data_IF_811141323069
#
_entry.id   IF_811141323069
#
_cell.length_a   1.000
_cell.length_b   1.000
_cell.length_c   1.000
_cell.angle_alpha   90.00
_cell.angle_beta   90.00
_cell.angle_gamma   90.00
#
_symmetry.space_group_name_H-M   'P 1'
#
loop_
_entity.id
_entity.type
_entity.pdbx_description
1 polymer ?
#
# COMPACT_ATOMS: atom_id res chain seq x y z
N UNK A 1 -10.27 -29.12 11.03
CA UNK A 1 -11.51 -29.50 11.85
C UNK A 1 -12.33 -28.14 11.80
N UNK A 2 -12.03 -27.26 12.60
CA UNK A 2 -12.95 -25.85 12.70
C UNK A 2 -13.65 -25.68 11.69
N UNK A 3 -12.77 -25.71 10.10
CA UNK A 3 -14.00 -25.63 9.10
C UNK A 3 -15.00 -26.80 8.41
N UNK A 4 -15.03 -27.81 9.12
CA UNK A 4 -16.11 -28.46 8.70
C UNK A 4 -17.08 -28.17 9.13
N UNK A 5 -17.94 -27.57 10.35
CA UNK A 5 -18.86 -27.03 11.03
C UNK A 5 -18.87 -26.05 10.33
N UNK A 6 -18.56 -24.64 9.66
CA UNK A 6 -18.66 -23.86 9.27
C UNK A 6 -18.10 -23.54 7.65
N UNK A 7 -17.55 -24.53 7.60
CA UNK A 7 -17.47 -24.14 5.65
C UNK A 7 -18.86 -24.08 4.95
N UNK A 8 -19.49 -24.41 5.45
CA UNK A 8 -20.73 -23.81 4.66
C UNK A 8 -21.25 -22.16 4.90
N UNK A 9 -20.82 -21.52 5.76
CA UNK A 9 -21.12 -19.97 5.76
C UNK A 9 -20.44 -19.36 5.13
N UNK A 10 -19.15 -20.18 4.64
CA UNK A 10 -18.11 -18.91 3.85
C UNK A 10 -18.74 -19.22 2.23
N UNK A 11 -19.83 -20.17 1.97
CA UNK A 11 -20.32 -20.23 0.83
C UNK A 11 -20.87 -19.36 -0.14
N UNK A 12 -21.71 -18.48 1.12
CA UNK A 12 -22.66 -17.16 0.84
C UNK A 12 -21.74 -15.83 0.79
N UNK A 13 -22.68 -15.41 -0.16
CA UNK A 13 -21.24 -13.96 -0.23
C UNK A 13 -21.61 -13.09 0.32
N UNK A 14 -22.62 -12.68 1.65
CA UNK A 14 -22.95 -11.91 2.95
C UNK A 14 -21.94 -12.77 3.83
N UNK A 15 -21.71 -13.78 4.46
CA UNK A 15 -20.82 -13.79 5.64
C UNK A 15 -18.96 -13.21 4.99
N UNK A 16 -19.06 -13.91 3.81
CA UNK A 16 -17.70 -13.13 3.29
C UNK A 16 -17.36 -12.06 3.24
N UNK A 17 -18.23 -11.10 2.32
CA UNK A 17 -18.12 -9.70 2.27
C UNK A 17 -18.09 -8.90 3.76
N UNK A 18 -18.77 -9.78 4.72
CA UNK A 18 -18.20 -8.58 6.33
C UNK A 18 -17.35 -9.34 6.74
N UNK A 19 -16.73 -10.54 6.59
CA UNK A 19 -15.49 -10.72 7.11
C UNK A 19 -14.31 -9.98 6.25
N UNK A 20 -14.47 -9.90 4.71
CA UNK A 20 -13.54 -9.00 4.66
C UNK A 20 -13.65 -7.58 5.06
N UNK A 21 -14.27 -7.00 4.98
CA UNK A 21 -14.55 -6.19 5.69
C UNK A 21 -13.67 -5.73 6.92
N UNK A 22 -13.92 -6.56 7.68
CA UNK A 22 -13.22 -6.64 9.19
C UNK A 22 -12.19 -6.91 8.76
N UNK A 23 -11.43 -7.55 8.03
CA UNK A 23 -10.27 -7.93 7.53
C UNK A 23 -8.92 -6.50 7.23
N UNK A 24 -10.24 -5.96 6.33
CA UNK A 24 -9.43 -4.89 5.45
C UNK A 24 -9.45 -3.20 6.31
N UNK A 25 -10.88 -3.79 7.48
CA UNK A 25 -10.48 -2.60 8.96
C UNK A 25 -9.12 -2.93 9.58
N UNK A 26 -8.65 -3.88 10.10
CA UNK A 26 -8.00 -4.46 10.52
C UNK A 26 -6.42 -4.53 10.19
N UNK A 27 -6.38 -4.19 8.69
CA UNK A 27 -5.18 -4.44 8.50
C UNK A 27 -4.72 -2.99 8.16
N UNK A 28 -5.78 -1.84 8.00
CA UNK A 28 -5.88 -0.41 8.15
C UNK A 28 -4.81 0.19 9.26
N UNK A 29 -5.62 -0.48 9.89
CA UNK A 29 -4.65 -0.25 11.76
C UNK A 29 -3.13 -0.48 11.48
N UNK A 30 -2.89 -1.33 10.59
CA UNK A 30 -1.38 -2.06 10.45
C UNK A 30 -0.76 -1.20 9.80
N UNK A 31 -1.53 0.10 9.23
CA UNK A 31 -0.41 0.79 8.02
C UNK A 31 0.63 1.79 9.16
N UNK A 32 1.97 1.41 8.80
CA UNK A 32 3.04 1.64 9.33
C UNK A 32 3.30 1.09 10.30
N UNK A 33 2.77 -0.10 10.77
CA UNK A 33 3.21 -0.95 11.78
C UNK A 33 4.19 -2.41 11.52
N UNK A 34 3.83 -2.79 10.21
CA UNK A 34 4.33 -4.02 10.06
C UNK A 34 5.39 -3.64 9.11
N UNK A 35 6.71 -2.75 9.37
CA UNK A 35 8.20 -2.29 8.73
C UNK A 35 8.82 -3.14 9.00
N UNK A 36 8.40 -3.35 10.51
CA UNK A 36 10.02 -4.10 11.35
C UNK A 36 9.92 -5.13 11.98
N UNK A 37 8.69 -5.89 11.72
CA UNK A 37 8.68 -7.52 13.14
C UNK A 37 9.48 -8.41 11.79
N UNK A 38 10.38 -9.13 12.01
CA UNK A 38 10.82 -9.86 11.36
C UNK A 38 9.80 -11.27 11.58
N UNK A 39 9.32 -12.15 10.35
CA UNK A 39 8.13 -12.67 10.66
C UNK A 39 8.73 -14.13 10.32
N UNK A 40 10.18 -14.39 9.98
CA UNK A 40 10.60 -16.11 10.44
C UNK A 40 10.15 -16.52 11.57
N UNK A 41 9.73 -16.14 12.86
CA UNK A 41 9.65 -16.78 13.77
C UNK A 41 8.28 -16.64 14.62
N UNK A 42 7.55 -15.23 14.20
CA UNK A 42 6.13 -14.73 14.45
C UNK A 42 5.03 -15.41 13.97
N UNK A 43 4.95 -15.48 12.23
CA UNK A 43 3.60 -15.80 11.40
C UNK A 43 2.10 -17.34 11.90
N UNK A 44 3.76 -18.15 12.69
CA UNK A 44 3.01 -19.68 12.79
C UNK A 44 2.38 -19.35 14.14
N UNK A 45 2.69 -18.46 14.99
CA UNK A 45 2.77 -18.30 16.63
C UNK A 45 1.60 -17.39 16.68
N UNK A 46 1.25 -16.75 15.64
CA UNK A 46 0.56 -15.80 15.66
C UNK A 46 -1.20 -16.30 15.59
N UNK A 47 -0.97 -17.40 14.32
CA UNK A 47 -1.61 -17.97 13.85
C UNK A 47 -2.33 -18.55 14.44
N UNK A 48 -1.35 -19.69 15.03
CA UNK A 48 -1.71 -20.42 16.62
C UNK A 48 -2.64 -19.89 17.20
N UNK A 49 -2.01 -19.14 18.22
CA UNK A 49 -2.89 -18.01 18.94
C UNK A 49 -3.69 -17.78 18.33
N UNK A 50 -4.55 -17.24 17.31
CA UNK A 50 -5.57 -17.20 16.92
C UNK A 50 -6.87 -18.09 16.66
N UNK A 51 -6.22 -18.63 16.16
CA UNK A 51 -7.20 -20.26 15.62
C UNK A 51 -7.58 -20.39 16.99
N UNK A 52 -6.07 -20.72 17.94
CA UNK A 52 -7.05 -21.46 19.54
C UNK A 52 -7.90 -20.80 20.06
N UNK A 53 -7.29 -19.56 20.09
CA UNK A 53 -8.75 -18.06 20.44
C UNK A 53 -9.64 -18.28 20.46
N UNK A 54 -10.17 -18.36 18.77
CA UNK A 54 -10.90 -18.67 18.28
C UNK A 54 -12.11 -20.34 17.94
N UNK A 55 -11.34 -21.00 18.14
CA UNK A 55 -12.05 -22.39 18.68
C UNK A 55 -11.88 -22.46 19.96
N UNK A 56 -11.47 -21.94 20.94
CA UNK A 56 -11.88 -22.30 22.33
C UNK A 56 -13.21 -21.02 22.86
N UNK A 57 -13.66 -20.39 21.44
CA UNK A 57 -14.42 -18.90 21.60
C UNK A 57 -15.64 -20.02 21.31
N UNK A 58 -15.29 -20.52 20.13
CA UNK A 58 -16.32 -21.40 19.45
C UNK A 58 -16.73 -22.54 20.50
N UNK A 59 -16.20 -23.48 20.97
CA UNK A 59 -16.05 -24.39 22.38
C UNK A 59 -17.59 -23.56 23.10
N UNK A 60 -16.97 -22.36 23.70
CA UNK A 60 -17.83 -22.13 24.74
C UNK A 60 -18.89 -21.41 23.81
N UNK A 61 -19.42 -21.05 22.99
CA UNK A 61 -20.71 -20.43 22.32
C UNK A 61 -21.51 -21.88 22.41
N UNK A 62 -20.70 -22.97 22.08
CA UNK A 62 -21.61 -24.22 21.92
C UNK A 62 -22.13 -24.56 23.66
N UNK A 63 -21.62 -24.11 24.76
CA UNK A 63 -21.27 -24.66 26.05
C UNK A 63 -22.17 -23.88 27.13
N UNK A 64 -21.98 -22.76 26.54
CA UNK A 64 -22.47 -21.50 27.30
C UNK A 64 -23.46 -20.55 27.00
N UNK A 65 -25.02 -20.67 27.17
CA UNK A 65 -26.01 -19.73 26.71
C UNK A 65 -25.69 -18.12 27.03
N UNK A 66 -25.45 -17.83 27.99
CA UNK A 66 -24.67 -16.50 28.27
C UNK A 66 -23.90 -15.79 27.53
N UNK A 67 -22.76 -16.54 26.87
CA UNK A 67 -21.92 -16.06 25.75
C UNK A 67 -22.53 -16.48 23.70
N UNK A 68 -23.00 -17.38 23.92
CA UNK A 68 -24.18 -17.50 22.79
C UNK A 68 -25.01 -16.25 22.81
N UNK A 69 -26.11 -15.78 23.79
CA UNK A 69 -26.40 -14.32 24.18
C UNK A 69 -25.92 -13.29 23.31
N UNK A 70 -24.55 -12.94 23.78
CA UNK A 70 -23.42 -11.90 23.96
C UNK A 70 -23.19 -11.61 22.15
N UNK A 71 -22.53 -13.27 21.85
CA UNK A 71 -22.23 -13.06 19.98
C UNK A 71 -23.43 -12.94 19.16
N UNK A 72 -24.81 -12.84 19.66
CA UNK A 72 -26.14 -13.11 18.56
C UNK A 72 -26.43 -11.72 18.55
N UNK A 73 -27.66 -11.74 17.32
CA UNK A 73 -28.21 -10.30 16.98
C UNK A 73 -29.36 -10.78 18.12
N UNK A 74 -29.76 -9.07 18.69
CA UNK A 74 -30.91 -9.01 19.74
C UNK A 74 -31.94 -10.21 18.95
N UNK A 75 -32.69 -10.74 20.00
CA UNK A 75 -34.42 -11.43 19.25
C UNK A 75 -35.21 -10.47 18.61
N UNK A 76 -35.09 -9.31 19.28
CA UNK A 76 -36.19 -8.42 18.78
C UNK A 76 -36.44 -7.92 17.30
N UNK A 77 -37.55 -7.71 16.65
CA UNK A 77 -37.49 -7.76 15.50
C UNK A 77 -37.17 -5.84 15.47
N UNK A 78 -36.06 -5.75 14.31
CA UNK A 78 -35.30 -5.36 13.95
C UNK A 78 -35.43 -4.56 12.81
N UNK A 79 -35.72 -3.27 12.25
CA UNK A 79 -35.47 -2.92 10.71
C UNK A 79 -33.69 -2.73 9.93
N UNK A 80 -33.80 -2.57 9.12
CA UNK A 80 -32.23 -2.83 8.72
C UNK A 80 -31.44 -2.23 8.98
N UNK A 81 -31.96 -1.08 9.26
CA UNK A 81 -30.45 0.43 9.52
C UNK A 81 -30.28 -0.12 11.42
N UNK A 82 -31.11 -0.27 12.07
CA UNK A 82 -30.77 -1.29 12.81
C UNK A 82 -30.06 -2.52 12.79
N UNK A 83 -30.40 -3.17 12.25
CA UNK A 83 -29.31 -4.83 12.42
C UNK A 83 -28.25 -4.55 11.86
N UNK A 84 -28.47 -3.41 11.00
CA UNK A 84 -26.85 -3.35 10.39
C UNK A 84 -25.85 -2.45 10.99
N UNK A 85 -26.21 -1.49 11.66
CA UNK A 85 -25.51 -0.85 12.70
C UNK A 85 -24.63 -1.91 13.77
N UNK A 86 -25.13 -2.86 13.94
CA UNK A 86 -24.31 -3.70 14.52
C UNK A 86 -23.10 -4.74 14.02
N UNK A 87 -23.21 -4.48 12.72
CA UNK A 87 -22.10 -4.56 11.97
C UNK A 87 -20.84 -4.16 11.90
N UNK A 88 -21.45 -2.23 11.59
CA UNK A 88 -20.67 -1.34 11.60
C UNK A 88 -20.34 -1.15 12.73
N UNK A 89 -20.59 -1.48 13.97
CA UNK A 89 -19.91 -1.80 15.05
C UNK A 89 -18.70 -2.38 15.39
N UNK A 90 -18.53 -3.87 14.72
CA UNK A 90 -17.68 -4.58 14.87
C UNK A 90 -16.06 -4.56 14.44
N UNK A 91 -16.24 -3.38 13.49
CA UNK A 91 -15.26 -2.46 12.73
C UNK A 91 -14.92 -1.06 13.55
N UNK A 92 -14.03 -0.64 13.62
CA UNK A 92 -13.35 0.74 14.02
C UNK A 92 -13.94 1.78 13.35
N UNK A 93 -13.74 2.09 12.39
CA UNK A 93 -14.32 2.68 10.87
C UNK A 93 -14.56 1.99 9.90
N UNK A 94 -16.15 2.73 10.05
CA UNK A 94 -16.58 1.99 8.25
C UNK A 94 -16.69 2.87 7.57
N UNK A 95 -16.02 2.49 6.14
CA UNK A 95 -15.99 3.33 5.00
C UNK A 95 -17.22 2.98 3.59
N UNK A 96 -18.12 3.73 3.81
CA UNK A 96 -19.37 3.49 3.36
C UNK A 96 -19.38 3.19 1.71
N UNK A 97 -18.28 3.97 1.05
CA UNK A 97 -17.78 4.10 0.01
C UNK A 97 -16.73 3.03 -0.79
N UNK A 98 -16.03 2.25 0.48
CA UNK A 98 -15.26 1.03 0.01
C UNK A 98 -16.31 -0.38 0.57
N UNK A 99 -17.12 -0.40 1.12
CA UNK A 99 -17.70 -1.48 1.71
C UNK A 99 -18.83 -1.67 1.05
N UNK A 100 -19.79 -0.89 0.05
CA UNK A 100 -21.08 -0.63 -0.26
C UNK A 100 -21.32 -2.39 -0.70
N UNK A 101 -20.62 -3.25 -1.66
CA UNK A 101 -20.90 -4.37 -1.93
C UNK A 101 -21.49 -5.35 -0.32
N UNK A 102 -20.74 -4.96 1.13
CA UNK A 102 -21.10 -5.91 1.62
C UNK A 102 -22.68 -5.11 2.50
N UNK A 103 -22.82 -3.78 1.83
CA UNK A 103 -24.23 -3.62 2.16
C UNK A 103 -25.23 -3.92 1.34
N UNK A 104 -24.51 -3.81 0.04
CA UNK A 104 -25.57 -4.46 -0.87
C UNK A 104 -25.74 -6.10 -0.53
N UNK A 105 -25.32 -6.42 -0.48
CA UNK A 105 -25.16 -8.10 0.11
C UNK A 105 -26.27 -8.18 0.88
N UNK A 106 -26.39 -7.26 2.43
CA UNK A 106 -27.02 -7.48 3.53
C UNK A 106 -28.42 -7.14 2.95
N UNK A 107 -28.97 -5.59 2.60
CA UNK A 107 -30.17 -5.49 1.52
C UNK A 107 -30.44 -6.86 0.83
N UNK A 108 -29.95 -7.44 0.22
CA UNK A 108 -30.30 -8.72 -0.60
C UNK A 108 -31.36 -9.65 0.35
N UNK A 109 -30.15 -9.84 1.38
CA UNK A 109 -30.54 -11.06 2.54
C UNK A 109 -31.29 -10.57 3.45
N UNK A 110 -31.60 -8.94 4.08
CA UNK A 110 -32.50 -9.11 4.88
C UNK A 110 -33.98 -8.43 4.40
N UNK A 111 -34.42 -8.52 2.34
CA UNK A 111 -35.51 -8.30 2.41
C UNK A 111 -35.72 -9.70 2.04
N UNK A 112 -34.85 -10.73 1.89
CA UNK A 112 -35.54 -12.21 1.91
C UNK A 112 -35.82 -12.69 3.63
N UNK A 113 -37.08 -13.17 3.74
CA UNK A 113 -37.41 -13.47 4.96
C UNK A 113 -36.91 -14.78 5.15
N UNK A 114 -36.02 -15.79 4.59
CA UNK A 114 -36.14 -16.92 4.53
C UNK A 114 -34.66 -17.00 5.09
N UNK A 115 -33.87 -15.66 3.98
CA UNK A 115 -32.39 -15.57 4.76
C UNK A 115 -31.92 -14.59 6.16
N UNK A 116 -33.41 -14.87 6.82
CA UNK A 116 -32.65 -13.75 7.77
C UNK A 116 -31.87 -14.77 9.20
N UNK A 117 -32.14 -16.36 8.99
CA UNK A 117 -31.33 -16.95 9.46
C UNK A 117 -29.54 -16.82 9.14
N UNK A 118 -29.41 -16.50 8.01
CA UNK A 118 -28.42 -16.38 7.38
C UNK A 118 -27.65 -15.29 7.91
N UNK A 119 -28.31 -14.00 7.98
CA UNK A 119 -27.61 -12.83 8.41
C UNK A 119 -27.56 -13.12 10.13
N UNK A 120 -27.91 -13.66 11.35
CA UNK A 120 -28.06 -14.18 12.16
C UNK A 120 -26.74 -15.29 12.66
N UNK A 121 -26.21 -16.04 11.53
CA UNK A 121 -24.88 -16.35 11.40
C UNK A 121 -23.86 -15.74 11.33
N UNK A 122 -24.17 -15.04 10.14
CA UNK A 122 -22.80 -14.31 9.70
C UNK A 122 -22.56 -13.29 10.59
N UNK A 123 -23.14 -12.42 11.54
CA UNK A 123 -23.17 -11.75 12.66
C UNK A 123 -22.43 -12.41 13.57
N UNK A 124 -22.36 -13.94 14.08
CA UNK A 124 -21.88 -14.36 15.03
C UNK A 124 -20.38 -14.98 14.39
N UNK A 125 -20.52 -15.23 13.25
CA UNK A 125 -18.98 -15.39 12.70
C UNK A 125 -17.91 -13.90 12.64
N UNK A 126 -18.80 -12.86 12.33
CA UNK A 126 -17.84 -11.74 11.96
C UNK A 126 -17.40 -11.43 13.49
N UNK A 127 -18.23 -11.45 14.42
CA UNK A 127 -18.55 -11.39 15.87
C UNK A 127 -17.00 -11.66 16.70
N UNK A 128 -17.14 -13.42 16.42
CA UNK A 128 -16.16 -14.48 16.87
C UNK A 128 -14.45 -13.84 16.33
N UNK A 129 -14.70 -13.24 15.08
CA UNK A 129 -12.94 -13.16 14.47
C UNK A 129 -12.93 -11.77 14.71
N UNK A 130 -13.79 -10.87 14.83
CA UNK A 130 -13.68 -9.24 15.35
C UNK A 130 -13.06 -9.53 16.50
N UNK A 131 -13.35 -10.10 17.39
CA UNK A 131 -13.36 -10.26 19.17
C UNK A 131 -11.60 -11.18 19.03
N UNK A 132 -11.57 -12.17 18.29
CA UNK A 132 -10.40 -13.50 17.96
C UNK A 132 -9.41 -12.23 17.56
N UNK A 133 -9.14 -11.33 16.66
CA UNK A 133 -8.28 -10.32 15.87
C UNK A 133 -8.39 -9.58 17.37
N UNK A 134 -8.93 -8.93 18.07
CA UNK A 134 -8.22 -8.07 18.87
C UNK A 134 -7.81 -8.46 19.86
N UNK A 135 -8.50 -9.93 20.42
CA UNK A 135 -7.46 -10.42 21.73
C UNK A 135 -5.90 -10.65 20.77
N UNK A 136 -5.78 -11.48 19.83
CA UNK A 136 -4.62 -11.52 19.11
C UNK A 136 -3.80 -10.20 19.40
N UNK A 137 -4.21 -8.98 18.54
CA UNK A 137 -3.65 -7.86 18.97
C UNK A 137 -3.08 -7.21 19.92
N UNK A 138 -3.99 -7.91 21.28
CA UNK A 138 -3.75 -7.27 22.71
C UNK A 138 -2.95 -7.80 23.21
N UNK A 139 -2.62 -9.33 22.79
CA UNK A 139 -1.42 -10.36 22.70
C UNK A 139 -0.56 -9.99 22.71
N UNK A 140 -0.19 -9.39 21.58
CA UNK A 140 0.97 -9.35 20.61
C UNK A 140 0.91 -7.86 20.13
N UNK A 141 1.14 -7.06 21.18
CA UNK A 141 1.25 -5.48 20.55
C UNK A 141 2.24 -4.48 20.02
N UNK A 142 3.87 -5.55 20.15
CA UNK A 142 5.05 -5.15 19.67
C UNK A 142 4.53 -5.56 17.97
N UNK A 143 3.62 -6.51 17.37
CA UNK A 143 3.58 -7.01 16.18
C UNK A 143 2.26 -5.83 15.38
N UNK A 144 1.23 -5.53 16.19
CA UNK A 144 0.16 -4.63 15.52
C UNK A 144 -0.30 -3.49 16.44
N UNK A 145 0.48 -2.85 17.33
CA UNK A 145 0.45 -1.59 17.60
C UNK A 145 1.61 -0.70 16.57
N UNK A 146 1.50 0.80 16.66
CA UNK A 146 2.89 1.59 15.99
C UNK A 146 3.28 1.69 17.16
N UNK A 147 4.71 1.90 16.51
CA UNK A 147 5.86 1.33 17.72
C UNK A 147 5.77 2.79 18.83
N UNK A 148 5.56 3.71 18.23
CA UNK A 148 5.24 5.32 19.10
C UNK A 148 4.09 5.13 20.49
N UNK A 149 3.33 3.86 20.51
CA UNK A 149 2.55 3.68 21.48
C UNK A 149 2.91 2.73 22.28
N UNK A 150 3.95 1.92 22.11
CA UNK A 150 4.77 1.20 22.98
C UNK A 150 6.22 1.80 23.19
N UNK A 151 6.21 2.55 24.47
CA UNK A 151 7.09 2.75 24.90
C UNK A 151 8.04 1.43 25.73
N UNK A 152 9.08 1.16 25.34
CA UNK A 152 9.99 0.11 26.31
C UNK A 152 11.54 -0.08 25.47
N UNK A 153 12.05 0.13 26.66
CA UNK A 153 13.63 -0.37 25.80
C UNK A 153 13.83 -1.82 25.88
N UNK A 154 12.86 -2.65 25.95
CA UNK A 154 12.90 -3.86 24.96
C UNK A 154 12.88 -3.63 23.68
N UNK A 155 12.12 -2.29 22.75
CA UNK A 155 11.64 -2.17 21.74
C UNK A 155 12.18 -0.95 21.10
N UNK A 156 13.49 -0.92 21.01
CA UNK A 156 14.57 0.48 20.53
C UNK A 156 13.61 1.20 19.17
N UNK A 157 13.06 2.50 18.92
CA UNK A 157 13.17 3.14 17.91
C UNK A 157 13.61 2.29 16.41
N UNK A 158 13.17 1.93 15.73
CA UNK A 158 13.70 1.70 13.97
C UNK A 158 13.35 2.38 13.06
N UNK A 159 14.79 2.56 12.56
CA UNK A 159 14.63 3.38 11.02
C UNK A 159 15.18 2.48 9.70
N UNK A 160 14.45 2.88 8.67
CA UNK A 160 15.44 2.22 7.34
C UNK A 160 16.11 3.20 6.90
N UNK A 161 17.14 2.47 6.92
CA UNK A 161 18.39 3.53 6.09
C UNK A 161 18.73 2.66 4.66
N UNK A 162 18.13 3.62 3.73
CA UNK A 162 18.21 3.15 2.47
C UNK A 162 19.38 3.32 1.79
N UNK A 163 20.32 2.48 1.11
CA UNK A 163 21.44 2.28 0.59
C UNK A 163 20.98 2.35 -0.76
N UNK A 164 22.32 3.43 -1.42
CA UNK A 164 22.01 3.11 -2.79
C UNK A 164 23.72 3.36 -3.35
N UNK A 165 24.69 2.78 -3.61
CA UNK A 165 26.23 2.68 -3.64
C UNK A 165 26.44 3.16 -2.62
N UNK A 166 27.19 3.87 -2.69
CA UNK A 166 27.90 4.46 -1.51
C UNK A 166 27.03 5.66 -0.83
N UNK A 167 26.03 5.62 -1.18
CA UNK A 167 24.81 6.91 -0.35
C UNK A 167 23.99 6.52 0.46
N UNK A 168 23.92 6.84 1.45
CA UNK A 168 23.07 6.29 2.29
C UNK A 168 22.08 7.34 2.56
N UNK A 169 20.60 7.86 3.11
CA UNK A 169 19.62 8.34 3.42
C UNK A 169 18.51 7.63 4.36
N UNK A 170 17.80 9.05 4.93
CA UNK A 170 16.84 8.26 5.56
C UNK A 170 15.03 8.54 4.91
N UNK A 171 14.48 8.23 5.43
CA UNK A 171 12.79 8.82 5.09
C UNK A 171 12.96 10.03 6.34
N UNK A 172 13.29 11.53 5.78
CA UNK A 172 12.72 12.53 6.31
C UNK A 172 11.60 12.39 7.13
N UNK A 173 10.64 12.28 6.64
CA UNK A 173 9.40 12.36 7.92
C UNK A 173 9.11 11.14 8.75
N UNK A 174 9.58 10.06 8.67
CA UNK A 174 9.74 8.40 8.83
C UNK A 174 10.84 9.06 10.61
N UNK A 175 11.68 9.75 10.40
CA UNK A 175 12.68 10.00 11.32
C UNK A 175 12.50 11.06 12.07
N UNK A 176 11.14 12.05 11.50
CA UNK A 176 10.79 13.06 12.49
C UNK A 176 9.51 12.75 13.23
N UNK A 177 8.88 11.49 12.90
CA UNK A 177 7.57 10.92 13.81
C UNK A 177 8.31 10.19 14.59
N UNK A 178 9.36 9.00 14.87
CA UNK A 178 9.94 8.78 15.57
C UNK A 178 10.42 9.09 16.64
N UNK A 179 11.06 10.50 16.25
CA UNK A 179 11.48 11.24 17.31
C UNK A 179 10.64 12.20 18.10
N UNK A 180 9.74 12.05 17.23
CA UNK A 180 8.42 12.91 18.14
C UNK A 180 8.35 14.60 17.85
N UNK A 181 8.84 14.88 16.65
CA UNK A 181 8.98 16.20 16.26
C UNK A 181 7.55 16.49 15.70
N UNK A 182 7.51 17.17 16.04
CA UNK A 182 5.96 17.94 15.28
C UNK A 182 6.59 18.68 13.94
N UNK A 183 6.17 18.48 13.31
CA UNK A 183 6.10 19.26 11.46
C UNK A 183 5.16 20.25 11.06
N UNK A 184 5.17 21.50 10.93
CA UNK A 184 4.16 22.31 10.72
C UNK A 184 3.54 22.35 8.81
N UNK A 185 4.51 21.76 8.22
CA UNK A 185 3.93 21.47 7.16
C UNK A 185 3.22 20.12 6.97
N UNK A 186 2.48 20.37 6.02
CA UNK A 186 1.50 18.97 5.02
C UNK A 186 2.23 18.39 4.39
N UNK A 187 2.75 16.91 5.26
CA UNK A 187 3.04 16.20 3.95
C UNK A 187 2.57 15.81 2.63
N UNK A 188 3.03 15.31 1.87
CA UNK A 188 2.91 14.85 0.72
C UNK A 188 2.72 13.56 0.33
N UNK A 189 1.68 12.90 0.58
CA UNK A 189 1.75 11.60 1.02
C UNK A 189 2.04 10.42 -0.37
N UNK A 190 2.05 11.66 -1.53
CA UNK A 190 2.38 10.64 -2.71
C UNK A 190 4.04 10.77 -3.12
N UNK A 191 5.23 11.60 -2.41
CA UNK A 191 5.97 11.86 -2.08
C UNK A 191 6.92 12.22 -0.85
N UNK A 192 7.58 11.39 -0.93
CA UNK A 192 8.32 11.27 0.51
C UNK A 192 9.83 11.69 0.18
N UNK A 193 10.50 12.93 1.34
CA UNK A 193 11.54 13.56 1.38
C UNK A 193 12.18 12.60 1.99
N UNK A 194 13.52 13.16 1.24
CA UNK A 194 14.81 12.43 2.55
C UNK A 194 15.65 13.05 2.50
N UNK A 195 16.36 12.77 3.59
CA UNK A 195 17.97 13.49 4.21
C UNK A 195 19.09 12.21 3.87
N UNK A 196 19.81 12.83 4.00
CA UNK A 196 21.37 11.84 4.06
C UNK A 196 21.30 11.63 5.22
N UNK A 197 21.82 10.30 5.16
CA UNK A 197 22.10 9.57 6.74
C UNK A 197 23.11 10.72 7.96
N UNK A 198 24.27 10.93 7.06
CA UNK A 198 25.44 12.31 7.50
C UNK A 198 24.94 13.36 8.28
N UNK A 199 24.35 14.01 7.18
CA UNK A 199 23.27 15.30 7.35
C UNK A 199 22.32 15.32 8.71
N UNK A 200 21.57 14.26 8.77
CA UNK A 200 20.84 13.49 9.77
C UNK A 200 21.05 13.16 10.99
N UNK A 201 22.28 12.65 10.87
CA UNK A 201 23.28 12.42 12.18
C UNK A 201 23.65 13.59 13.16
N UNK A 202 24.18 14.98 11.89
CA UNK A 202 24.63 16.08 12.12
C UNK A 202 23.36 17.03 12.92
N UNK A 203 22.13 16.83 12.45
CA UNK A 203 21.11 17.28 12.85
C UNK A 203 20.16 17.49 14.04
N UNK A 204 20.07 15.84 14.19
CA UNK A 204 19.62 15.28 15.38
C UNK A 204 20.48 15.23 16.49
N UNK A 205 21.52 15.21 16.49
CA UNK A 205 23.16 14.98 17.26
C UNK A 205 22.43 13.78 18.53
N UNK A 206 22.46 13.58 19.84
CA UNK A 206 22.07 12.88 20.60
C UNK A 206 20.78 12.48 20.51
N UNK A 207 20.23 12.67 19.75
CA UNK A 207 18.50 12.03 19.63
C UNK A 207 18.95 10.99 18.59
N UNK A 208 19.85 10.90 18.14
CA UNK A 208 20.18 9.58 17.68
C UNK A 208 20.75 8.44 18.14
N UNK A 209 20.54 8.41 19.37
CA UNK A 209 21.37 7.31 20.31
C UNK A 209 19.75 6.75 20.75
N UNK A 210 20.03 5.90 20.99
CA UNK A 210 18.78 4.35 21.39
C UNK A 210 17.69 4.22 19.75
N UNK A 211 18.29 4.56 18.52
CA UNK A 211 17.98 4.31 17.33
C UNK A 211 18.20 3.14 16.39
N UNK A 212 17.91 1.83 16.68
CA UNK A 212 18.44 0.57 15.56
C UNK A 212 18.13 1.10 13.85
N UNK A 213 19.45 1.31 13.21
CA UNK A 213 19.30 1.62 11.97
C UNK A 213 19.03 0.02 11.27
N UNK A 214 18.05 -0.11 10.15
CA UNK A 214 18.03 -1.21 9.54
C UNK A 214 18.49 -0.98 8.00
N UNK A 215 19.71 -1.55 7.71
CA UNK A 215 19.99 -0.99 6.27
C UNK A 215 19.06 -2.10 5.00
N UNK A 216 19.20 -0.79 4.02
CA UNK A 216 17.93 -1.42 3.19
C UNK A 216 18.78 -0.80 1.70
N UNK A 217 19.07 -2.52 1.26
CA UNK A 217 19.79 -1.91 0.09
C UNK A 217 18.34 -1.42 -1.11
N UNK A 218 18.58 -0.76 -2.05
CA UNK A 218 17.84 -0.46 -3.27
C UNK A 218 18.18 -1.11 -4.92
N UNK A 219 17.45 -2.22 -4.53
CA UNK A 219 17.61 -3.34 -5.46
C UNK A 219 17.19 -3.35 -6.78
N UNK A 220 17.70 -3.09 -8.15
CA UNK A 220 17.02 -2.74 -9.05
C UNK A 220 17.42 -3.82 -10.39
N UNK A 221 16.23 -4.25 -10.82
CA UNK A 221 16.35 -5.33 -11.95
C UNK A 221 16.50 -4.61 -12.75
N UNK A 222 16.99 -5.46 -13.86
CA UNK A 222 17.64 -4.86 -15.66
C UNK A 222 16.63 -3.99 -16.07
N UNK A 223 15.17 -3.92 -15.48
CA UNK A 223 14.42 -3.09 -16.57
C UNK A 223 13.56 -2.11 -16.15
N UNK A 224 13.68 -2.26 -14.48
CA UNK A 224 12.30 -1.75 -13.62
C UNK A 224 12.93 -1.41 -12.25
N UNK A 225 12.62 -0.50 -11.51
CA UNK A 225 13.14 -0.67 -10.02
C UNK A 225 12.62 -2.10 -9.32
N UNK A 226 12.90 -2.45 -8.22
CA UNK A 226 11.99 -2.97 -7.44
C UNK A 226 11.69 -2.33 -6.76
N UNK A 227 10.23 -2.41 -6.40
CA UNK A 227 9.43 -1.59 -5.71
C UNK A 227 10.00 -2.00 -4.42
N UNK A 228 9.91 -0.68 -2.96
CA UNK A 228 9.92 -0.38 -1.54
C UNK A 228 8.63 -0.76 -1.01
N UNK A 229 8.72 -1.25 -0.17
CA UNK A 229 7.62 -0.75 0.97
C UNK A 229 7.71 0.27 1.18
N UNK A 230 6.42 1.13 1.16
CA UNK A 230 6.14 2.45 1.74
C UNK A 230 5.97 2.82 3.41
N UNK A 231 6.22 3.80 3.79
CA UNK A 231 6.07 4.07 5.39
C UNK A 231 4.49 4.18 5.97
N UNK A 232 3.68 5.00 4.96
CA UNK A 232 2.02 4.81 4.91
C UNK A 232 1.07 3.79 4.54
N UNK A 233 2.01 2.74 4.22
CA UNK A 233 1.56 1.35 3.50
C UNK A 233 2.09 1.73 2.50
N UNK A 234 1.44 0.64 1.43
CA UNK A 234 1.56 0.11 -0.52
C UNK A 234 3.21 0.08 -0.53
N UNK A 235 3.51 0.43 -1.83
CA UNK A 235 4.81 0.56 -2.42
C UNK A 235 5.31 2.09 -3.18
N UNK A 236 6.63 2.23 -3.01
CA UNK A 236 7.20 3.44 -3.19
C UNK A 236 8.55 2.79 -4.02
N UNK A 237 9.23 3.70 -5.27
CA UNK A 237 9.96 3.47 -5.88
C UNK A 237 10.92 5.01 -5.96
N UNK A 238 12.33 4.73 -5.94
CA UNK A 238 13.11 5.92 -5.87
C UNK A 238 12.81 6.99 -7.08
N UNK A 239 12.83 8.49 -6.94
CA UNK A 239 12.33 9.19 -7.81
C UNK A 239 13.08 8.93 -9.51
N UNK A 240 14.59 9.09 -8.92
CA UNK A 240 15.34 8.84 -9.82
C UNK A 240 14.91 7.33 -10.98
N UNK A 241 14.92 6.33 -10.20
CA UNK A 241 14.34 5.20 -11.39
C UNK A 241 13.21 5.57 -11.62
N UNK A 242 11.93 5.77 -11.05
CA UNK A 242 10.75 6.26 -11.67
C UNK A 242 10.48 6.98 -13.07
N UNK A 243 11.52 7.83 -12.62
CA UNK A 243 12.03 9.26 -14.00
C UNK A 243 12.30 7.96 -15.58
N UNK A 244 13.64 6.91 -15.10
CA UNK A 244 13.92 6.17 -16.03
C UNK A 244 12.69 5.25 -17.08
N UNK A 245 11.85 4.98 -15.93
CA UNK A 245 10.76 4.03 -16.34
C UNK A 245 9.97 4.64 -17.24
N UNK A 246 9.55 5.83 -16.56
CA UNK A 246 8.98 7.28 -17.62
C UNK A 246 9.63 6.97 -18.87
N UNK A 247 10.79 7.67 -18.70
CA UNK A 247 11.42 7.82 -19.89
C UNK A 247 11.47 6.40 -21.21
N UNK A 248 11.23 5.25 -20.17
CA UNK A 248 11.68 4.32 -20.75
C UNK A 248 9.78 4.16 -21.93
N UNK A 249 9.32 4.47 -21.02
CA UNK A 249 7.44 4.43 -21.59
C UNK A 249 7.18 5.32 -22.64
N UNK A 250 8.07 6.38 -22.45
CA UNK A 250 7.49 7.35 -23.49
C UNK A 250 8.43 7.07 -25.05
N UNK A 251 9.82 6.27 -24.95
CA UNK A 251 10.63 6.45 -25.96
C UNK A 251 10.33 4.91 -26.39
N UNK A 252 10.04 3.89 -25.93
CA UNK A 252 10.65 2.76 -26.13
C UNK A 252 8.16 1.71 -26.61
N UNK A 253 7.87 2.31 -25.52
CA UNK A 253 6.39 1.81 -25.73
C UNK A 253 5.45 2.60 -26.28
N UNK A 254 5.66 3.86 -26.29
CA UNK A 254 4.74 5.11 -26.67
C UNK A 254 5.20 5.42 -27.72
N UNK A 255 6.39 5.77 -28.30
CA UNK A 255 7.21 6.06 -29.24
C UNK A 255 6.36 8.04 -29.31
N UNK A 256 6.11 8.46 -28.27
CA UNK A 256 6.19 9.69 -28.09
C UNK A 256 6.62 10.86 -28.95
N UNK A 257 7.89 10.65 -29.09
CA UNK A 257 9.01 11.92 -29.53
C UNK A 257 8.69 11.47 -31.29
N UNK A 258 8.48 10.33 -31.78
CA UNK A 258 8.29 10.15 -33.21
C UNK A 258 6.87 10.42 -33.55
N UNK A 259 5.65 10.43 -32.90
CA UNK A 259 4.13 10.58 -32.86
C UNK A 259 3.81 11.88 -32.69
N UNK A 260 4.40 12.36 -31.85
CA UNK A 260 4.20 14.29 -31.94
C UNK A 260 5.11 15.31 -32.44
N UNK A 261 4.83 15.79 -33.21
CA UNK A 261 5.32 16.88 -34.21
C UNK A 261 4.52 18.31 -34.49
N UNK A 262 5.47 18.76 -33.85
CA UNK A 262 5.09 20.37 -34.50
C UNK A 262 4.34 21.09 -33.30
N UNK A 263 3.42 21.87 -33.24
CA UNK A 263 2.72 22.42 -31.98
C UNK A 263 1.87 21.81 -30.91
N UNK A 264 2.11 20.10 -31.15
CA UNK A 264 1.95 19.79 -30.51
C UNK A 264 3.15 19.28 -28.93
N UNK A 265 4.27 19.52 -29.46
CA UNK A 265 5.08 19.64 -28.54
C UNK A 265 5.27 20.30 -27.45
N UNK A 266 4.74 21.57 -27.54
CA UNK A 266 4.17 22.53 -26.15
C UNK A 266 3.54 21.99 -25.04
N UNK A 267 2.68 20.73 -26.30
CA UNK A 267 1.44 20.28 -24.43
C UNK A 267 2.75 18.77 -24.16
N UNK A 268 4.08 17.86 -24.42
CA UNK A 268 4.98 17.65 -23.96
C UNK A 268 5.32 18.05 -23.21
N UNK A 269 6.35 19.70 -22.97
CA UNK A 269 6.88 19.96 -22.45
C UNK A 269 5.71 20.77 -21.19
N UNK A 270 4.39 21.23 -21.32
CA UNK A 270 3.49 20.47 -20.24
C UNK A 270 3.25 19.61 -19.31
N UNK A 271 3.07 18.88 -20.13
CA UNK A 271 3.04 17.44 -19.29
C UNK A 271 4.10 16.77 -18.75
N UNK A 272 5.38 17.02 -19.02
CA UNK A 272 6.54 16.65 -18.52
C UNK A 272 6.96 17.76 -17.50
N UNK A 273 6.39 19.14 -16.81
CA UNK A 273 6.34 20.28 -15.82
C UNK A 273 5.35 19.56 -14.97
N UNK A 274 4.27 18.81 -15.37
CA UNK A 274 2.83 18.42 -14.72
C UNK A 274 3.83 16.96 -13.84
N UNK A 275 5.38 16.50 -13.72
CA UNK A 275 5.61 15.51 -13.44
C UNK A 275 6.16 15.58 -12.23
N UNK A 276 6.27 14.81 -11.20
CA UNK A 276 7.31 14.94 -9.63
C UNK A 276 8.35 15.45 -10.10
N UNK A 277 9.22 15.13 -11.19
CA UNK A 277 10.16 15.15 -11.59
C UNK A 277 10.90 16.46 -11.64
N UNK A 278 10.90 17.39 -10.69
CA UNK A 278 11.26 18.73 -10.43
C UNK A 278 12.97 18.71 -9.61
N UNK A 279 13.71 19.93 -10.67
CA UNK A 279 14.81 20.01 -10.65
C UNK A 279 14.84 21.13 -9.66
N UNK A 280 13.78 21.27 -8.75
CA UNK A 280 13.65 22.13 -7.41
C UNK A 280 14.46 21.01 -6.35
N UNK A 281 14.63 19.67 -6.50
CA UNK A 281 14.60 19.06 -5.56
C UNK A 281 16.11 18.47 -5.64
N UNK A 282 16.84 19.13 -4.40
CA UNK A 282 18.32 19.07 -4.20
C UNK A 282 18.67 17.40 -3.58
N UNK A 283 17.91 16.64 -3.21
CA UNK A 283 17.84 15.68 -2.41
C UNK A 283 17.06 14.79 -3.04
N UNK A 284 17.53 13.02 -2.46
CA UNK A 284 16.57 11.82 -2.81
C UNK A 284 15.15 12.27 -2.77
N UNK A 285 14.56 11.65 -3.36
CA UNK A 285 12.96 10.81 -2.90
C UNK A 285 12.52 9.91 -3.37
N UNK A 286 11.34 9.67 -2.51
CA UNK A 286 10.52 8.59 -3.25
C UNK A 286 9.22 9.29 -3.50
N UNK A 287 8.81 8.71 -4.81
CA UNK A 287 7.41 8.24 -5.40
C UNK A 287 6.69 6.74 -5.06
N UNK A 288 5.26 7.59 -4.13
CA UNK A 288 4.33 6.62 -4.67
C UNK A 288 3.80 5.81 -5.88
N UNK A 289 3.88 4.41 -5.91
CA UNK A 289 3.90 3.70 -7.11
C UNK A 289 2.22 4.19 -7.89
N UNK A 290 1.17 3.84 -6.77
CA UNK A 290 -0.02 4.29 -6.71
C UNK A 290 0.22 6.11 -7.47
N UNK A 291 0.49 6.87 -7.29
CA UNK A 291 1.18 8.17 -7.63
C UNK A 291 1.78 8.01 -8.84
N UNK A 292 2.69 7.85 -9.33
CA UNK A 292 3.21 7.34 -10.28
C UNK A 292 2.43 6.70 -11.44
N UNK A 293 2.04 5.76 -11.41
CA UNK A 293 0.76 5.29 -12.05
C UNK A 293 -0.36 5.90 -12.80
N UNK A 294 -1.21 6.83 -11.90
CA UNK A 294 -1.88 7.45 -12.11
C UNK A 294 -1.74 9.25 -12.58
N UNK A 295 0.02 9.55 -12.47
CA UNK A 295 0.07 10.38 -13.24
C UNK A 295 0.88 10.13 -14.80
N UNK A 296 1.37 8.82 -15.08
CA UNK A 296 2.25 8.53 -16.16
C UNK A 296 0.96 8.02 -17.16
N UNK A 297 -0.26 7.42 -16.40
CA UNK A 297 -1.47 7.01 -17.32
C UNK A 297 -2.06 8.41 -17.82
N UNK A 298 -2.39 9.68 -16.65
CA UNK A 298 -2.71 10.40 -17.39
C UNK A 298 -2.09 11.13 -18.47
N UNK A 299 -0.52 11.97 -18.59
CA UNK A 299 0.28 12.12 -19.31
C UNK A 299 0.07 11.23 -20.72
N UNK A 300 -0.02 9.72 -20.69
CA UNK A 300 -0.02 8.70 -22.07
C UNK A 300 -1.13 9.10 -22.52
N UNK A 301 -2.30 9.13 -21.96
CA UNK A 301 -3.50 9.75 -22.52
C UNK A 301 -3.55 10.70 -23.44
N UNK A 302 -2.75 11.68 -22.71
CA UNK A 302 -3.21 13.47 -23.25
C UNK A 302 -2.13 13.12 -24.68
N UNK A 303 -0.84 12.84 -24.74
CA UNK A 303 0.63 12.08 -25.72
C UNK A 303 0.14 11.28 -26.79
N UNK A 304 -1.63 10.69 -26.72
CA UNK A 304 -1.51 9.33 -27.28
C UNK A 304 -2.74 9.46 -28.28
N UNK A 305 -3.03 10.05 -28.55
CA UNK A 305 -4.38 9.82 -29.31
C UNK A 305 -4.65 9.13 -30.33
N UNK A 306 -3.78 9.12 -31.04
CA UNK A 306 -3.79 8.36 -32.02
C UNK A 306 -2.05 8.12 -32.95
N UNK A 307 -1.64 6.67 -32.80
CA UNK A 307 -0.51 6.27 -33.49
C UNK A 307 -0.36 6.59 -34.57
N UNK A 308 0.70 7.08 -35.00
CA UNK A 308 0.66 7.05 -36.60
C UNK A 308 0.82 6.18 -36.94
N UNK A 309 0.85 5.13 -38.21
CA UNK A 309 1.25 4.19 -38.81
C UNK A 309 2.91 4.27 -39.03
N UNK A 310 3.67 3.31 -38.92
CA UNK A 310 4.88 3.72 -39.75
C UNK A 310 6.11 3.65 -38.45
N UNK A 311 5.70 3.85 -37.37
CA UNK A 311 6.69 4.04 -36.26
C UNK A 311 7.67 2.90 -36.35
N UNK A 312 8.58 3.38 -35.93
CA UNK A 312 9.90 2.46 -35.91
C UNK A 312 10.49 2.02 -34.64
N UNK A 313 10.81 0.73 -33.92
CA UNK A 313 11.71 0.57 -32.68
C UNK A 313 13.19 1.45 -32.78
N UNK A 314 13.53 1.88 -31.90
CA UNK A 314 14.88 2.16 -31.29
C UNK A 314 15.58 0.82 -31.24
N UNK A 315 16.74 0.83 -31.96
CA UNK A 315 17.78 0.02 -32.24
C UNK A 315 18.85 -0.49 -31.71
N UNK A 316 19.39 -1.18 -31.05
CA UNK A 316 20.28 -1.53 -29.83
C UNK A 316 21.82 -0.76 -30.81
N UNK A 317 22.57 -0.32 -29.85
CA UNK A 317 23.56 -0.02 -29.75
C UNK A 317 24.81 -1.45 -30.61
N UNK A 318 25.57 -1.50 -31.15
CA UNK A 318 26.45 -2.05 -31.68
C UNK A 318 27.46 -2.53 -30.08
N UNK A 319 28.05 -3.52 -30.22
CA UNK A 319 28.89 -3.83 -29.52
C UNK A 319 30.43 -2.99 -29.36
N UNK A 320 30.68 -2.33 -30.06
CA UNK A 320 31.83 -1.44 -30.28
C UNK A 320 31.19 0.10 -29.37
N UNK A 321 29.74 0.41 -28.90
CA UNK A 321 29.55 1.17 -27.66
C UNK A 321 28.67 2.25 -29.01
N UNK A 322 28.36 3.47 -28.31
CA UNK A 322 27.11 4.54 -28.77
C UNK A 322 28.16 5.73 -29.11
N UNK A 323 28.45 6.51 -30.14
CA UNK A 323 29.06 6.96 -30.90
C UNK A 323 27.96 8.46 -31.09
N UNK A 324 28.86 9.49 -31.49
CA UNK A 324 27.46 10.62 -31.81
C UNK A 324 27.24 10.20 -33.79
N UNK A 325 28.12 9.69 -34.36
CA UNK A 325 27.41 8.73 -35.58
C UNK A 325 26.53 8.12 -34.96
N UNK A 326 26.70 7.09 -34.35
CA UNK A 326 25.62 6.21 -34.10
C UNK A 326 24.08 6.80 -33.69
N UNK A 327 24.36 7.77 -32.90
CA UNK A 327 23.09 8.93 -32.71
C UNK A 327 22.65 8.93 -33.98
N UNK A 328 23.29 10.04 -34.83
CA UNK A 328 22.67 10.17 -36.04
C UNK A 328 21.88 9.19 -37.34
N UNK A 329 23.00 8.28 -36.89
CA UNK A 329 22.53 7.36 -38.06
C UNK A 329 20.69 6.76 -37.26
N UNK A 330 21.13 6.80 -36.18
CA UNK A 330 19.56 6.30 -34.95
C UNK A 330 18.25 7.20 -35.46
N UNK A 331 18.76 8.79 -35.46
CA UNK A 331 17.47 10.08 -35.57
C UNK A 331 17.08 9.81 -37.00
N UNK A 332 18.04 9.36 -38.18
CA UNK A 332 17.80 9.50 -39.51
C UNK A 332 16.86 7.93 -39.89
N UNK A 333 17.09 6.95 -39.04
CA UNK A 333 16.35 5.71 -38.98
C UNK A 333 14.61 6.17 -38.70
N UNK A 334 15.02 6.85 -37.39
CA UNK A 334 13.35 6.82 -36.42
C UNK A 334 12.40 8.06 -37.48
N UNK A 335 13.08 8.84 -38.34
CA UNK A 335 13.08 9.69 -39.46
C UNK A 335 12.80 11.08 -38.34
N UNK A 336 13.76 10.98 -37.82
CA UNK A 336 14.00 12.61 -37.10
C UNK A 336 15.26 13.32 -37.54
N UNK A 337 15.90 13.53 -38.52
CA UNK A 337 17.09 14.22 -38.70
C UNK A 337 17.61 15.10 -38.62
N UNK A 338 16.96 15.98 -38.02
CA UNK A 338 17.06 17.76 -37.97
C UNK A 338 16.97 17.87 -36.23
N UNK A 339 17.52 17.23 -35.12
CA UNK A 339 17.73 17.14 -33.64
C UNK A 339 19.67 17.47 -33.95
N UNK A 340 20.12 17.61 -34.81
CA UNK A 340 21.67 17.22 -34.59
C UNK A 340 22.54 18.19 -33.76
#
# INVERSE_FOLDING_TARGET
>A
MIFSEYGHMFSHDLPASIIDVIFDTYEERLDGCCEYVNLNWGVDVLARYFFVYLGNLTDRLVLDANIKEQYSLPSKPMCYVEMFSYFKKLVSKWNDAQYCLAETYFKIYFNDPESRGIISKAYTAAKLIADSLEATFKQFPEVFLPRASISSPKHPITIRVFEDRSDRFVIKSNLMKELNIETAEEENKDVMETISFDEAKSLFGSRFNGIEFIRFEINRAKHAAVPIWGPTGGHCILAADALIQFLRSLIFKFKVFQNVTGERWSYIQKCLSETPFTPTYKFRFFIMINHFKRIGGAIIRHLCVTPRSGLKDVRNAKKDGFTEQNLKNELTHLGLPGIS
#
